data_IF_570934788816
#
_entry.id   IF_570934788816
#
_cell.length_a   1.000
_cell.length_b   1.000
_cell.length_c   1.000
_cell.angle_alpha   90.00
_cell.angle_beta   90.00
_cell.angle_gamma   90.00
#
_symmetry.space_group_name_H-M   'P 1'
#
loop_
_entity.id
_entity.type
_entity.pdbx_description
1 polymer ?
#
# COMPACT_ATOMS: atom_id res chain seq x y z
N UNK A 1 -5.97 4.09 13.79
CA UNK A 1 -6.07 4.67 12.60
C UNK A 1 -7.20 5.53 12.07
N UNK A 2 -7.10 6.72 11.81
CA UNK A 2 -8.41 7.28 11.27
C UNK A 2 -7.83 8.11 9.83
N UNK A 3 -7.92 7.17 9.13
CA UNK A 3 -7.18 7.51 7.77
C UNK A 3 -9.06 7.94 7.33
N UNK A 4 -8.90 8.94 6.66
CA UNK A 4 -10.21 9.73 6.20
C UNK A 4 -10.80 8.54 5.12
N UNK A 5 -11.90 8.16 4.99
CA UNK A 5 -12.57 7.31 4.47
C UNK A 5 -12.37 7.27 2.41
N UNK A 6 -12.45 8.27 1.98
CA UNK A 6 -11.78 8.71 1.37
C UNK A 6 -10.61 8.35 0.37
N UNK A 7 -9.97 8.50 1.42
CA UNK A 7 -7.98 7.85 1.16
C UNK A 7 -7.89 6.44 0.76
N UNK A 8 -8.57 5.89 1.34
CA UNK A 8 -9.21 3.99 1.62
C UNK A 8 -9.75 3.63 0.41
N UNK A 9 -11.17 4.37 -0.10
CA UNK A 9 -11.55 3.97 -1.45
C UNK A 9 -10.60 4.43 -2.75
N UNK A 10 -9.86 5.67 -2.53
CA UNK A 10 -8.81 6.27 -3.52
C UNK A 10 -7.56 5.06 -3.60
N UNK A 11 -7.25 4.28 -2.49
CA UNK A 11 -6.37 3.43 -2.22
C UNK A 11 -6.67 1.73 -3.03
N UNK A 12 -7.67 1.75 -2.70
CA UNK A 12 -8.98 0.39 -3.52
C UNK A 12 -9.07 0.36 -4.83
N UNK A 13 -9.45 2.12 -5.82
CA UNK A 13 -9.06 2.08 -6.59
C UNK A 13 -7.74 1.61 -7.36
N UNK A 14 -6.50 1.79 -6.43
CA UNK A 14 -5.67 2.27 -6.97
C UNK A 14 -4.49 0.92 -7.45
N UNK A 15 -5.11 -0.20 -6.37
CA UNK A 15 -5.25 -1.71 -6.19
C UNK A 15 -5.95 -2.25 -6.93
N UNK A 16 -7.30 -1.87 -7.28
CA UNK A 16 -7.67 -2.59 -8.70
C UNK A 16 -7.34 -2.30 -10.19
N UNK A 17 -6.90 -0.82 -10.15
CA UNK A 17 -6.45 -0.72 -11.70
C UNK A 17 -4.91 -1.38 -11.83
N UNK A 18 -4.17 -1.36 -10.96
CA UNK A 18 -2.54 -1.63 -10.90
C UNK A 18 -2.53 -3.28 -10.64
N UNK A 19 -3.60 -3.69 -10.10
CA UNK A 19 -3.49 -5.34 -9.51
C UNK A 19 -2.33 -5.16 -8.57
N UNK A 20 -1.52 -4.05 -7.93
CA UNK A 20 -0.50 -4.52 -7.20
C UNK A 20 -0.76 -4.30 -5.80
N UNK A 21 0.11 -4.67 -4.78
CA UNK A 21 -0.36 -4.81 -3.23
C UNK A 21 -0.21 -3.90 -2.61
N UNK A 22 -0.84 -3.18 -1.90
CA UNK A 22 -0.92 -1.97 -0.91
C UNK A 22 -1.04 -2.09 0.31
N UNK A 23 0.56 -1.70 0.97
CA UNK A 23 0.69 -1.91 2.59
C UNK A 23 0.81 -0.68 3.61
N UNK A 24 -0.76 -0.20 4.43
CA UNK A 24 -0.37 1.19 4.75
C UNK A 24 -0.21 0.65 6.32
N UNK A 25 0.94 1.33 7.32
CA UNK A 25 1.29 1.15 8.00
C UNK A 25 0.93 2.27 9.07
N UNK A 26 0.49 2.04 10.25
CA UNK A 26 0.47 3.51 11.72
C UNK A 26 1.43 3.13 11.90
N UNK A 27 2.33 4.12 11.75
CA UNK A 27 3.64 4.93 12.73
C UNK A 27 3.72 5.77 13.40
N UNK A 28 3.68 6.01 15.08
CA UNK A 28 3.77 7.20 15.62
C UNK A 28 2.73 8.09 15.61
N UNK A 29 1.41 8.16 15.17
CA UNK A 29 0.64 8.56 14.64
C UNK A 29 0.33 9.19 13.16
N UNK A 30 1.26 8.79 12.61
CA UNK A 30 1.97 8.79 10.78
C UNK A 30 1.27 7.71 10.11
N UNK A 31 0.81 7.56 8.87
CA UNK A 31 0.20 6.68 8.19
C UNK A 31 1.28 6.88 6.91
N UNK A 32 2.15 5.56 6.59
CA UNK A 32 2.80 4.98 5.42
C UNK A 32 2.10 3.77 4.76
N UNK A 33 2.41 4.46 3.41
CA UNK A 33 2.06 3.74 2.61
C UNK A 33 2.53 3.22 1.69
N UNK A 34 2.67 1.94 1.40
CA UNK A 34 3.66 1.05 0.12
C UNK A 34 3.57 0.39 -0.72
N UNK A 35 3.32 0.54 -1.69
CA UNK A 35 3.52 -0.60 -2.89
C UNK A 35 4.40 -1.76 -1.92
N UNK A 36 4.28 -2.83 -2.62
CA UNK A 36 4.61 -4.30 -2.08
C UNK A 36 4.44 -5.28 -2.81
N UNK A 37 5.98 -5.75 -2.66
CA UNK A 37 6.05 -7.37 -4.18
C UNK A 37 5.01 -8.31 -3.24
N UNK A 38 5.94 -8.59 -1.80
CA UNK A 38 5.13 -9.42 -0.87
C UNK A 38 4.92 -9.45 0.80
N UNK A 39 3.81 -9.11 1.23
CA UNK A 39 3.69 -8.99 2.20
C UNK A 39 3.54 -10.37 3.72
N UNK A 40 3.95 -10.78 4.49
CA UNK A 40 4.11 -11.78 5.18
C UNK A 40 3.65 -11.62 6.70
N UNK A 41 2.47 -11.91 6.93
CA UNK A 41 1.96 -11.03 8.76
C UNK A 41 2.47 -11.79 9.49
N UNK A 42 2.74 -11.51 10.55
CA UNK A 42 3.37 -12.23 11.64
C UNK A 42 2.49 -13.26 12.25
N UNK A 43 3.01 -14.24 12.76
CA UNK A 43 2.08 -15.30 13.31
C UNK A 43 2.58 -15.84 14.43
N UNK A 44 1.96 -16.97 15.00
CA UNK A 44 2.83 -17.61 16.33
C UNK A 44 4.45 -17.71 16.28
N UNK A 45 4.47 -18.01 15.33
CA UNK A 45 6.23 -18.74 15.24
C UNK A 45 6.69 -17.67 14.45
N UNK A 46 6.40 -16.75 14.08
CA UNK A 46 6.89 -15.99 13.46
C UNK A 46 6.44 -14.35 14.20
N UNK A 47 7.67 -13.71 14.46
CA UNK A 47 7.18 -12.75 15.68
C UNK A 47 7.42 -11.09 14.94
N UNK A 48 7.31 -11.32 13.86
CA UNK A 48 7.52 -10.12 13.19
C UNK A 48 6.39 -9.89 11.35
N UNK A 49 5.82 -8.89 11.22
CA UNK A 49 6.01 -8.90 9.56
C UNK A 49 6.84 -8.28 8.95
N UNK A 50 6.74 -9.58 7.83
CA UNK A 50 7.84 -9.37 6.62
C UNK A 50 7.55 -8.62 5.70
N UNK A 51 7.70 -7.42 4.90
CA UNK A 51 7.29 -6.73 3.87
C UNK A 51 8.65 -7.11 3.05
N UNK A 52 8.74 -7.44 1.58
CA UNK A 52 9.47 -7.50 0.38
C UNK A 52 9.09 -6.18 -0.66
N UNK A 53 10.24 -6.19 -1.51
CA UNK A 53 10.69 -5.09 -2.42
C UNK A 53 9.51 -3.66 -1.94
N UNK A 54 9.13 -2.93 -0.84
CA UNK A 54 8.39 -1.98 -0.60
C UNK A 54 9.24 -0.95 -1.01
N UNK A 55 8.06 -0.19 -1.71
CA UNK A 55 8.21 1.12 -2.30
C UNK A 55 7.27 2.41 -1.62
N UNK A 56 7.71 3.00 -0.92
CA UNK A 56 7.45 4.47 -0.01
C UNK A 56 6.09 5.12 -1.15
N UNK A 57 4.73 5.21 -0.74
CA UNK A 57 4.03 6.03 -2.06
C UNK A 57 3.21 6.99 -0.99
N UNK A 58 3.47 7.14 0.27
CA UNK A 58 2.63 7.85 1.82
C UNK A 58 2.26 9.51 0.73
N UNK A 59 3.77 10.16 -0.25
CA UNK A 59 2.87 11.35 -0.78
C UNK A 59 2.50 11.16 -2.08
N UNK A 60 2.23 10.45 -2.64
CA UNK A 60 0.56 9.92 -3.31
C UNK A 60 -0.90 9.76 -2.58
N UNK A 61 -0.81 9.01 -1.46
CA UNK A 61 -1.65 8.93 -0.53
C UNK A 61 -2.51 10.22 0.03
N UNK A 62 -1.55 11.00 0.44
CA UNK A 62 -2.18 12.56 0.68
C UNK A 62 -2.81 13.28 -0.20
N UNK A 63 -2.24 13.09 -1.32
CA UNK A 63 -2.48 13.91 -2.53
C UNK A 63 -3.50 13.28 -2.94
N UNK A 64 -4.17 12.24 -3.12
CA UNK A 64 -5.03 11.43 -4.17
C UNK A 64 -6.10 12.22 -4.66
N UNK A 65 -6.74 12.90 -4.20
CA UNK A 65 -8.22 13.44 -4.47
C UNK A 65 -8.12 14.24 -5.70
N UNK A 66 -7.10 14.66 -6.03
CA UNK A 66 -6.65 14.78 -7.30
C UNK A 66 -6.03 14.29 -8.13
N UNK A 67 -5.12 13.13 -8.15
CA UNK A 67 -4.79 12.74 -9.21
C UNK A 67 -5.73 11.45 -9.80
N UNK A 68 -6.49 11.13 -9.05
CA UNK A 68 -7.64 9.54 -9.77
C UNK A 68 -8.18 10.35 -10.92
N UNK A 69 -8.51 11.50 -11.06
CA UNK A 69 -9.12 11.90 -12.77
C UNK A 69 -7.73 11.49 -14.17
N UNK A 70 -6.64 11.49 -13.58
CA UNK A 70 -5.56 11.73 -14.25
C UNK A 70 -4.43 10.63 -14.07
N UNK A 71 -4.83 9.33 -13.62
CA UNK A 71 -4.36 8.20 -13.20
C UNK A 71 -3.96 7.24 -14.48
N UNK A 72 -3.22 8.45 -15.39
CA UNK A 72 -3.03 7.63 -16.90
C UNK A 72 -1.67 5.79 -15.93
N UNK A 73 -2.16 4.71 -16.27
CA UNK A 73 -1.64 4.01 -15.50
C UNK A 73 0.14 3.80 -15.82
N UNK A 74 0.23 4.28 -16.78
CA UNK A 74 1.84 4.26 -17.04
C UNK A 74 2.36 5.35 -16.19
N UNK A 75 1.79 6.55 -15.87
CA UNK A 75 2.68 7.37 -14.93
C UNK A 75 2.54 7.01 -13.62
N UNK A 76 1.84 5.76 -13.08
CA UNK A 76 2.01 5.49 -11.97
C UNK A 76 3.37 4.42 -12.02
N UNK A 77 3.99 3.79 -13.09
CA UNK A 77 4.94 2.82 -12.78
C UNK A 77 6.12 3.46 -13.25
N UNK A 78 6.03 4.59 -14.07
CA UNK A 78 7.13 5.04 -14.52
C UNK A 78 7.72 5.91 -12.89
N UNK A 79 6.63 6.52 -11.93
CA UNK A 79 6.58 7.26 -10.76
C UNK A 79 7.34 5.71 -10.11
N UNK A 80 7.19 4.61 -9.76
CA UNK A 80 7.19 3.51 -9.06
C UNK A 80 8.94 2.91 -9.65
N UNK A 81 8.86 2.85 -10.56
CA UNK A 81 10.60 2.87 -11.26
C UNK A 81 11.64 3.60 -10.12
N UNK A 82 11.58 4.75 -10.24
CA UNK A 82 11.94 5.55 -9.71
C UNK A 82 12.53 5.65 -8.50
N UNK A 83 11.71 4.90 -7.88
CA UNK A 83 11.80 4.49 -6.02
C UNK A 83 12.45 3.87 -5.71
N UNK A 84 13.41 3.63 -4.86
CA UNK A 84 14.24 2.54 -4.04
C UNK A 84 13.55 1.38 -3.32
N UNK A 85 13.44 0.31 -4.32
CA UNK A 85 13.12 -0.94 -3.45
C UNK A 85 13.62 -1.15 -1.58
N UNK A 86 12.79 -1.45 -0.61
CA UNK A 86 13.18 -1.52 0.83
C UNK A 86 12.62 -2.74 1.09
N UNK A 87 13.51 -3.66 1.90
CA UNK A 87 13.08 -4.68 2.63
C UNK A 87 12.98 -4.42 4.18
N UNK A 88 11.80 -4.56 4.93
CA UNK A 88 12.08 -4.36 6.26
C UNK A 88 11.11 -5.09 7.18
N UNK A 89 10.94 -5.17 8.16
CA UNK A 89 10.49 -6.13 9.69
C UNK A 89 9.59 -5.06 10.38
N UNK A 90 8.46 -4.75 11.11
CA UNK A 90 7.59 -4.17 11.66
C UNK A 90 7.09 -5.11 12.57
N UNK A 91 7.02 -4.75 14.04
CA UNK A 91 6.14 -5.75 14.96
C UNK A 91 4.63 -5.33 15.30
N UNK A 92 4.19 -4.14 14.58
CA UNK A 92 2.75 -3.01 14.65
C UNK A 92 1.77 -4.51 14.20
N UNK A 93 0.63 -4.33 14.96
CA UNK A 93 -0.44 -5.03 14.33
C UNK A 93 -1.65 -3.74 13.91
N UNK A 94 -1.14 -2.19 13.77
CA UNK A 94 -1.70 -1.37 13.21
C UNK A 94 -1.55 -1.36 11.63
N UNK A 95 -1.93 -2.51 10.95
CA UNK A 95 -1.68 -2.27 9.28
C UNK A 95 -2.84 -2.24 8.63
N UNK A 96 -3.25 -1.83 7.44
CA UNK A 96 -3.63 -2.10 6.26
C UNK A 96 -3.39 -3.04 4.79
N UNK A 97 -3.62 -4.66 4.95
CA UNK A 97 -2.64 -5.07 3.41
C UNK A 97 -4.71 -5.13 2.30
N UNK A 98 -4.29 -4.45 1.15
CA UNK A 98 -4.79 -4.28 0.39
C UNK A 98 -4.59 -5.13 -0.73
N UNK A 99 -5.10 -6.47 -1.18
CA UNK A 99 -4.92 -6.85 -2.43
C UNK A 99 -5.93 -6.96 -3.62
N UNK A 100 -5.42 -6.78 -4.60
CA UNK A 100 -6.18 -6.76 -5.83
C UNK A 100 -6.47 -9.20 -5.95
N UNK A 101 -7.55 -9.30 -4.78
CA UNK A 101 -8.00 -10.52 -5.46
C UNK A 101 -8.49 -10.78 -7.00
N UNK A 102 -8.00 -11.75 -7.32
CA UNK A 102 -8.46 -12.26 -8.67
C UNK A 102 -9.43 -13.11 -9.02
N UNK A 103 -9.79 -13.38 -7.72
CA UNK A 103 -11.46 -13.89 -7.32
C UNK A 103 -12.40 -12.53 -6.80
N UNK A 104 -12.84 -11.99 -7.77
CA UNK A 104 -14.18 -11.60 -7.35
C UNK A 104 -15.66 -12.66 -7.72
N UNK A 105 -15.56 -13.26 -6.64
CA UNK A 105 -16.74 -14.69 -6.51
C UNK A 105 -17.65 -13.86 -5.53
N UNK A 106 -18.52 -13.15 -6.20
CA UNK A 106 -19.52 -12.88 -4.97
C UNK A 106 -20.36 -13.68 -5.11
#
# INVERSE_FOLDING_TARGET
>A
MEINKTAIDNLWTLVAATKKQILVIESFRDIRVYVVESFSPKTRDVFFNEVRGAQDITDFAVNLPFQISELNPITLEDRLQSRPKKDFKFGSDNYLWMISNKKNEY
#
